data_IF_139539465150
#
_entry.id   IF_139539465150
#
_cell.length_a   1.000
_cell.length_b   1.000
_cell.length_c   1.000
_cell.angle_alpha   90.00
_cell.angle_beta   90.00
_cell.angle_gamma   90.00
#
_symmetry.space_group_name_H-M   'P 1'
#
loop_
_entity.id
_entity.type
_entity.pdbx_description
1 polymer ?
#
# COMPACT_ATOMS: atom_id res chain seq x y z
N UNK A 1 -10.09 -10.07 -17.41
CA UNK A 1 -10.09 -9.38 -16.59
C UNK A 1 -9.80 -8.05 -16.06
N UNK A 2 -9.83 -7.64 -14.42
CA UNK A 2 -10.53 -5.90 -14.19
C UNK A 2 -8.94 -5.69 -13.93
N UNK A 3 -8.37 -4.60 -14.32
CA UNK A 3 -7.03 -4.11 -14.33
C UNK A 3 -6.95 -2.61 -15.00
N UNK A 4 -6.06 -1.95 -13.83
CA UNK A 4 -5.73 -0.61 -14.50
C UNK A 4 -4.44 -0.49 -15.31
N UNK A 5 -5.00 -0.27 -16.33
CA UNK A 5 -4.19 -0.02 -17.95
C UNK A 5 -3.22 1.29 -17.82
N UNK A 6 -1.95 1.58 -17.87
CA UNK A 6 -1.18 2.51 -18.02
C UNK A 6 -0.53 2.08 -19.55
N UNK A 7 -1.63 3.04 -20.74
CA UNK A 7 -0.89 2.93 -21.66
C UNK A 7 0.55 4.14 -22.00
N UNK A 8 1.20 3.93 -23.03
CA UNK A 8 1.85 5.52 -23.67
C UNK A 8 2.88 5.83 -22.70
N UNK A 9 3.79 4.97 -21.64
CA UNK A 9 4.29 5.38 -20.65
C UNK A 9 5.86 5.37 -21.18
N UNK A 10 6.67 6.51 -21.07
CA UNK A 10 8.20 6.63 -21.89
C UNK A 10 9.05 5.91 -20.87
N UNK A 11 9.75 4.93 -21.31
CA UNK A 11 11.00 4.18 -20.44
C UNK A 11 12.20 5.31 -20.63
N UNK A 12 12.60 4.72 -19.45
CA UNK A 12 14.31 5.93 -19.47
C UNK A 12 14.81 5.21 -18.02
N UNK A 13 16.10 5.80 -17.91
CA UNK A 13 16.91 5.19 -17.00
C UNK A 13 16.85 6.67 -16.08
N UNK A 14 16.85 5.81 -14.28
CA UNK A 14 17.23 7.10 -13.44
C UNK A 14 18.11 7.47 -13.41
N UNK A 15 18.60 8.76 -13.64
CA UNK A 15 19.71 9.27 -13.28
C UNK A 15 20.01 9.78 -12.09
N UNK A 16 19.11 10.65 -11.54
CA UNK A 16 19.39 11.21 -10.15
C UNK A 16 17.94 11.47 -9.39
N UNK A 17 17.84 11.55 -8.25
CA UNK A 17 16.83 11.77 -7.43
C UNK A 17 17.06 12.90 -6.15
N UNK A 18 16.27 13.90 -6.30
CA UNK A 18 16.58 14.52 -5.55
C UNK A 18 15.33 15.67 -4.86
N UNK A 19 15.06 16.82 -4.09
CA UNK A 19 14.68 17.38 -3.36
C UNK A 19 13.27 16.53 -3.19
N UNK A 20 13.49 14.84 -2.93
CA UNK A 20 12.26 13.94 -2.13
C UNK A 20 11.32 13.68 -3.68
N UNK A 21 10.93 15.14 -4.45
CA UNK A 21 9.54 14.93 -5.26
C UNK A 21 10.23 14.79 -6.87
N UNK A 22 11.66 15.06 -6.87
CA UNK A 22 12.15 15.25 -8.46
C UNK A 22 13.00 14.13 -8.55
N UNK A 23 12.67 13.93 -9.69
CA UNK A 23 13.71 12.82 -10.42
C UNK A 23 14.35 13.78 -11.58
N UNK A 24 15.81 13.21 -12.63
CA UNK A 24 15.99 13.07 -13.72
C UNK A 24 16.00 12.02 -14.33
N UNK A 25 16.26 11.78 -15.97
CA UNK A 25 16.12 10.58 -16.12
C UNK A 25 16.49 10.50 -17.91
N UNK A 26 17.47 9.71 -18.30
CA UNK A 26 17.40 9.99 -19.54
C UNK A 26 16.48 8.42 -20.42
N UNK A 27 16.17 9.26 -21.43
CA UNK A 27 15.40 8.79 -22.18
C UNK A 27 15.73 7.81 -23.68
N UNK A 28 14.97 7.05 -24.01
CA UNK A 28 15.71 6.14 -24.97
C UNK A 28 16.49 6.82 -26.15
N UNK A 29 15.92 8.05 -26.40
CA UNK A 29 16.61 9.19 -27.69
C UNK A 29 17.23 9.79 -27.07
N UNK A 30 18.45 9.21 -25.95
CA UNK A 30 18.77 10.29 -24.92
C UNK A 30 18.97 11.77 -24.72
N UNK A 31 17.76 12.07 -24.69
CA UNK A 31 17.50 13.24 -24.13
C UNK A 31 17.04 13.04 -22.49
N UNK A 32 17.45 14.07 -21.92
CA UNK A 32 17.26 14.30 -19.95
C UNK A 32 16.03 14.66 -20.09
N UNK A 33 15.05 14.13 -19.32
CA UNK A 33 13.85 15.00 -18.85
C UNK A 33 13.68 15.13 -17.13
N UNK A 34 13.14 16.26 -16.52
CA UNK A 34 12.90 15.97 -15.29
C UNK A 34 11.16 15.51 -15.27
N UNK A 35 10.83 14.82 -13.72
CA UNK A 35 9.65 13.83 -13.68
C UNK A 35 8.94 14.45 -12.01
N UNK A 36 8.53 14.14 -11.61
CA UNK A 36 7.80 14.58 -10.41
C UNK A 36 7.68 13.25 -9.82
N UNK A 37 7.92 13.21 -8.74
CA UNK A 37 7.54 11.89 -8.18
C UNK A 37 6.61 11.86 -6.40
N UNK A 38 5.66 11.11 -6.72
CA UNK A 38 4.54 11.10 -6.16
C UNK A 38 4.57 10.36 -4.60
N UNK A 39 5.74 10.29 -4.33
CA UNK A 39 6.68 9.20 -2.85
C UNK A 39 7.57 9.90 -2.28
N UNK A 40 7.24 10.16 -0.83
CA UNK A 40 7.55 10.88 0.09
C UNK A 40 9.12 9.69 0.41
N UNK A 41 9.16 8.58 0.17
CA UNK A 41 9.72 7.44 1.13
C UNK A 41 11.16 7.71 0.50
N UNK A 42 12.38 7.19 0.92
CA UNK A 42 13.61 6.99 0.13
C UNK A 42 13.57 6.21 -0.93
N UNK A 43 12.92 4.95 -1.44
CA UNK A 43 12.58 4.22 -2.50
C UNK A 43 14.41 3.82 -2.77
N UNK A 44 15.56 3.93 -1.52
CA UNK A 44 16.42 3.16 -1.29
C UNK A 44 16.34 2.59 -0.02
N UNK A 45 17.39 1.57 -0.37
CA UNK A 45 17.92 0.10 0.93
C UNK A 45 17.17 -0.44 1.56
N UNK A 46 17.62 -1.61 1.96
CA UNK A 46 16.82 -2.33 2.58
C UNK A 46 16.69 -1.81 3.76
N UNK A 47 16.10 -2.47 4.96
CA UNK A 47 16.23 -2.23 6.65
C UNK A 47 17.60 -2.50 7.12
N UNK A 48 18.13 -3.00 6.64
CA UNK A 48 19.95 -2.91 6.82
C UNK A 48 21.04 -2.08 6.39
N UNK A 49 20.25 -0.96 6.06
CA UNK A 49 20.66 0.32 5.40
C UNK A 49 21.43 -0.03 4.07
N UNK A 50 21.62 -0.68 3.71
CA UNK A 50 22.71 -1.28 2.24
C UNK A 50 21.95 -0.59 1.10
N UNK A 51 22.76 0.06 0.71
CA UNK A 51 22.11 1.42 0.02
C UNK A 51 22.28 0.47 -2.09
N UNK A 52 22.36 -0.91 -1.86
CA UNK A 52 21.95 -1.55 -3.27
C UNK A 52 20.82 -1.90 -3.21
N UNK A 53 19.98 -2.40 -1.72
CA UNK A 53 18.46 -2.66 -2.14
C UNK A 53 17.62 -1.89 -2.30
N UNK A 54 16.87 -1.50 -3.39
CA UNK A 54 15.77 -0.88 -3.66
C UNK A 54 15.79 -0.12 -4.92
N UNK A 55 14.96 0.57 -5.21
CA UNK A 55 14.84 0.68 -6.58
C UNK A 55 14.66 2.37 -7.39
N UNK A 56 15.49 2.92 -6.41
CA UNK A 56 15.75 4.62 -6.68
C UNK A 56 17.27 4.76 -6.87
N UNK A 57 17.94 3.56 -7.16
CA UNK A 57 19.29 3.41 -7.78
C UNK A 57 20.45 4.21 -9.13
N UNK A 58 20.60 5.36 -9.11
CA UNK A 58 21.07 5.98 -10.48
C UNK A 58 21.78 4.93 -11.62
N UNK A 59 21.36 5.29 -12.33
CA UNK A 59 21.90 4.41 -13.68
C UNK A 59 21.89 3.06 -13.65
N UNK A 60 21.08 2.75 -12.75
CA UNK A 60 20.92 1.20 -12.82
C UNK A 60 19.57 0.88 -13.15
N UNK A 61 18.58 1.98 -12.59
CA UNK A 61 16.90 1.53 -12.36
C UNK A 61 16.46 2.32 -13.69
N UNK A 62 15.77 1.10 -14.75
CA UNK A 62 14.88 1.51 -15.57
C UNK A 62 13.84 1.98 -15.01
N UNK A 63 13.03 2.87 -15.11
CA UNK A 63 11.50 3.45 -14.79
C UNK A 63 10.94 4.24 -16.16
N UNK A 64 9.59 3.57 -16.00
CA UNK A 64 7.88 4.41 -16.59
C UNK A 64 7.84 5.51 -16.15
N UNK A 65 7.70 6.27 -17.19
CA UNK A 65 6.95 7.72 -17.17
C UNK A 65 6.06 7.91 -17.35
N UNK A 66 4.48 8.48 -17.11
CA UNK A 66 3.28 8.69 -17.30
C UNK A 66 3.96 10.57 -17.83
N UNK A 67 3.36 10.73 -19.21
CA UNK A 67 3.45 11.77 -19.80
C UNK A 67 2.23 12.87 -18.68
N UNK A 68 2.59 13.83 -18.75
CA UNK A 68 1.76 14.41 -17.91
C UNK A 68 1.09 16.25 -18.78
N UNK A 69 0.16 16.23 -19.51
CA UNK A 69 0.16 17.44 -20.35
C UNK A 69 -0.04 18.86 -19.58
N UNK A 70 0.60 19.76 -20.54
CA UNK A 70 0.78 20.67 -19.56
C UNK A 70 -0.35 21.69 -19.03
N UNK A 71 -0.30 22.12 -17.95
CA UNK A 71 -1.48 22.83 -17.02
C UNK A 71 -0.83 23.91 -16.42
N UNK A 72 -1.78 25.09 -15.80
CA UNK A 72 -0.94 26.28 -14.98
C UNK A 72 -0.60 25.40 -14.05
N UNK A 73 -0.82 24.28 -13.78
CA UNK A 73 -0.51 23.53 -11.96
C UNK A 73 0.55 22.68 -11.90
N UNK A 74 0.72 21.94 -13.43
CA UNK A 74 1.95 21.50 -13.96
C UNK A 74 3.00 21.93 -14.02
N UNK A 75 4.39 21.92 -13.28
CA UNK A 75 5.82 21.98 -13.82
C UNK A 75 6.64 20.95 -14.28
N UNK A 76 5.67 19.89 -14.33
CA UNK A 76 7.11 18.52 -14.91
C UNK A 76 6.50 17.71 -15.91
N UNK A 77 7.16 18.18 -16.63
CA UNK A 77 6.21 17.31 -18.20
C UNK A 77 6.09 15.26 -18.10
N UNK A 78 6.10 14.90 -16.81
CA UNK A 78 6.65 13.54 -16.55
C UNK A 78 5.96 13.73 -14.65
N UNK A 79 5.52 12.50 -14.90
CA UNK A 79 5.45 11.36 -13.31
C UNK A 79 5.75 10.43 -13.50
N UNK A 80 6.69 10.04 -12.61
CA UNK A 80 7.28 8.70 -12.44
C UNK A 80 6.03 7.93 -11.54
N UNK A 81 5.53 6.65 -12.31
CA UNK A 81 4.73 5.66 -11.69
C UNK A 81 5.33 4.37 -12.16
N UNK A 82 6.25 3.76 -12.34
CA UNK A 82 7.12 2.31 -12.33
C UNK A 82 8.55 2.60 -12.33
N UNK A 83 8.99 1.32 -11.27
CA UNK A 83 10.59 1.23 -11.75
C UNK A 83 10.76 0.00 -11.60
N UNK A 84 12.00 -0.45 -12.50
CA UNK A 84 12.58 -2.03 -12.47
C UNK A 84 13.65 -2.04 -11.54
N UNK A 85 13.40 -2.40 -10.39
CA UNK A 85 14.64 -2.90 -9.27
C UNK A 85 15.69 -3.64 -9.58
N UNK A 86 16.31 -2.73 -9.85
CA UNK A 86 18.38 -3.63 -10.19
C UNK A 86 18.32 -4.88 -9.80
N UNK A 87 18.19 -5.90 -8.55
CA UNK A 87 18.87 -6.79 -7.65
C UNK A 87 17.64 -7.72 -7.97
N UNK A 88 16.38 -7.26 -8.39
CA UNK A 88 15.35 -8.80 -8.20
C UNK A 88 14.75 -8.76 -9.80
N UNK A 89 14.64 -7.40 -10.54
CA UNK A 89 14.08 -6.87 -12.07
C UNK A 89 12.85 -6.86 -11.59
N UNK A 90 12.51 -6.97 -10.11
CA UNK A 90 10.59 -6.65 -10.12
C UNK A 90 10.49 -5.26 -10.50
N UNK A 91 8.72 -5.17 -11.37
CA UNK A 91 8.15 -4.11 -11.67
C UNK A 91 7.89 -3.82 -10.01
N UNK A 92 7.97 -2.39 -9.79
CA UNK A 92 7.08 -1.56 -8.48
C UNK A 92 6.71 -0.66 -8.85
N UNK A 93 5.54 -0.65 -8.28
CA UNK A 93 4.45 0.46 -8.09
C UNK A 93 5.43 1.94 -7.28
N UNK A 94 5.83 2.88 -8.23
CA UNK A 94 6.40 4.36 -7.25
C UNK A 94 5.22 5.34 -7.22
N UNK A 95 4.20 5.15 -7.74
CA UNK A 95 2.84 5.75 -7.51
C UNK A 95 2.18 6.01 -6.82
N UNK A 96 2.33 6.21 -5.07
CA UNK A 96 1.41 5.93 -4.11
C UNK A 96 0.39 5.70 -4.17
N UNK A 97 -0.70 6.50 -5.02
CA UNK A 97 -2.04 6.88 -5.04
C UNK A 97 -2.69 5.51 -5.78
N UNK A 98 -1.59 4.90 -6.53
CA UNK A 98 -1.83 3.29 -7.36
C UNK A 98 -3.01 2.48 -6.74
N UNK A 99 -2.36 2.15 -5.18
CA UNK A 99 -2.98 1.61 -4.22
C UNK A 99 -4.24 2.20 -4.09
N UNK A 100 -4.56 2.93 -3.71
CA UNK A 100 -6.00 4.01 -3.03
C UNK A 100 -6.87 3.62 -4.42
N UNK A 101 -6.55 3.77 -5.74
CA UNK A 101 -6.63 3.73 -7.16
C UNK A 101 -7.56 2.59 -6.99
N UNK A 102 -6.61 1.78 -7.00
CA UNK A 102 -6.85 -0.02 -7.15
C UNK A 102 -7.83 -0.52 -6.17
N UNK A 103 -7.54 -0.60 -4.98
CA UNK A 103 -8.85 -0.26 -3.77
C UNK A 103 -9.86 0.24 -4.08
N UNK A 104 -9.97 1.62 -4.47
CA UNK A 104 -11.35 2.33 -4.83
C UNK A 104 -11.78 1.52 -6.02
N UNK A 105 -11.26 1.23 -7.55
CA UNK A 105 -11.80 0.66 -8.16
C UNK A 105 -12.19 -1.09 -8.08
N UNK A 106 -11.33 -1.55 -6.99
CA UNK A 106 -11.94 -3.53 -6.37
C UNK A 106 -13.30 -2.89 -5.36
N UNK A 107 -13.53 -1.67 -4.62
CA UNK A 107 -14.83 -1.81 -3.71
C UNK A 107 -15.63 -1.27 -4.63
N UNK A 108 -15.52 -0.46 -5.23
CA UNK A 108 -16.84 -0.08 -6.43
C UNK A 108 -17.76 -1.42 -7.06
N UNK A 109 -16.30 -1.93 -7.58
CA UNK A 109 -16.60 -3.14 -8.20
C UNK A 109 -17.21 -4.40 -7.77
N UNK A 110 -17.24 -4.19 -6.27
CA UNK A 110 -17.76 -5.39 -5.52
C UNK A 110 -16.29 -6.50 -5.65
N UNK A 111 -15.20 -6.16 -5.53
CA UNK A 111 -14.41 -7.60 -6.19
C UNK A 111 -14.83 -8.48 -4.89
N UNK A 112 -14.37 -9.85 -5.26
CA UNK A 112 -14.77 -10.84 -4.21
C UNK A 112 -13.83 -10.76 -3.37
N UNK A 113 -12.55 -11.15 -3.92
CA UNK A 113 -11.29 -11.55 -2.69
C UNK A 113 -10.80 -10.29 -1.72
N UNK A 114 -10.83 -9.06 -2.75
CA UNK A 114 -11.15 -7.80 -1.16
C UNK A 114 -11.88 -7.91 -0.49
N UNK A 115 -13.09 -7.98 -0.85
CA UNK A 115 -14.30 -8.04 0.09
C UNK A 115 -13.90 -9.12 1.63
N UNK A 116 -13.42 -10.13 1.14
CA UNK A 116 -13.37 -11.13 1.50
C UNK A 116 -12.12 -10.93 2.20
N UNK A 117 -10.89 -10.63 1.95
CA UNK A 117 -9.63 -9.39 2.81
C UNK A 117 -10.26 -9.12 4.18
N UNK A 118 -11.23 -7.93 3.55
CA UNK A 118 -11.73 -7.14 4.32
C UNK A 118 -13.09 -7.32 5.23
N UNK A 119 -13.40 -9.06 5.10
CA UNK A 119 -14.29 -9.57 6.47
C UNK A 119 -13.76 -9.82 7.26
N UNK A 120 -14.75 -9.81 8.08
CA UNK A 120 -14.48 -9.94 9.81
C UNK A 120 -14.10 -11.43 9.88
N UNK A 121 -12.72 -11.49 10.71
CA UNK A 121 -12.70 -13.05 10.87
C UNK A 121 -13.17 -13.46 12.26
N UNK A 122 -13.94 -14.55 12.10
CA UNK A 122 -14.36 -15.22 13.56
C UNK A 122 -12.92 -15.22 15.04
N UNK A 123 -13.76 -14.22 16.03
CA UNK A 123 -12.32 -14.18 17.34
C UNK A 123 -12.19 -15.56 17.80
N UNK A 124 -12.81 -16.85 17.97
CA UNK A 124 -13.32 -18.00 18.93
C UNK A 124 -12.66 -19.33 18.10
N UNK A 125 -12.53 -19.04 16.30
CA UNK A 125 -13.06 -20.30 15.83
C UNK A 125 -12.16 -20.41 14.70
N UNK A 126 -11.07 -21.26 14.45
CA UNK A 126 -10.27 -22.01 13.08
C UNK A 126 -10.54 -20.95 12.15
N UNK A 127 -9.23 -20.05 11.42
CA UNK A 127 -9.03 -19.59 10.50
C UNK A 127 -9.29 -20.26 9.47
N UNK A 128 -10.81 -19.50 8.72
CA UNK A 128 -11.31 -20.33 7.32
C UNK A 128 -12.76 -19.77 7.20
N UNK A 129 -13.24 -20.06 8.49
CA UNK A 129 -14.85 -20.36 8.58
C UNK A 129 -15.29 -18.51 7.95
N UNK A 130 -15.13 -18.43 7.47
CA UNK A 130 -15.83 -16.95 6.69
C UNK A 130 -17.49 -16.65 7.31
N UNK A 131 -17.49 -15.78 7.79
CA UNK A 131 -19.06 -15.66 8.82
C UNK A 131 -20.18 -15.46 7.93
N UNK A 132 -19.60 -14.14 6.91
CA UNK A 132 -20.12 -14.06 5.93
C UNK A 132 -19.54 -13.18 4.66
N UNK A 133 -19.77 -13.17 3.39
CA UNK A 133 -19.13 -12.16 3.11
C UNK A 133 -19.50 -10.26 2.61
N UNK A 134 -18.47 -9.47 3.22
CA UNK A 134 -18.58 -8.31 3.61
C UNK A 134 -19.61 -7.81 2.30
N UNK A 135 -20.69 -7.10 2.96
CA UNK A 135 -21.81 -6.29 2.22
C UNK A 135 -21.84 -5.00 2.90
N UNK A 136 -21.55 -4.04 1.94
CA UNK A 136 -22.10 -2.58 2.20
C UNK A 136 -22.78 -1.87 0.89
N UNK A 137 -23.30 -0.82 1.24
CA UNK A 137 -24.23 -0.02 0.39
C UNK A 137 -23.76 1.14 -0.16
N UNK A 138 -23.13 1.61 0.89
CA UNK A 138 -22.43 3.09 1.22
C UNK A 138 -20.74 3.40 0.74
N UNK A 139 -19.74 3.80 -0.14
CA UNK A 139 -18.67 4.28 -0.03
C UNK A 139 -18.54 5.40 0.42
N UNK A 140 -18.06 6.04 0.95
CA UNK A 140 -17.27 7.44 0.68
C UNK A 140 -15.40 7.00 1.02
N UNK A 141 -15.36 8.34 0.65
CA UNK A 141 -13.67 8.53 0.39
C UNK A 141 -13.44 9.64 0.96
N UNK A 142 -11.56 9.68 1.91
CA UNK A 142 -11.24 10.73 2.02
C UNK A 142 -11.95 11.15 3.51
N UNK A 143 -12.73 10.30 4.17
CA UNK A 143 -13.52 10.55 5.23
C UNK A 143 -13.13 11.07 6.77
N UNK A 144 -13.43 12.10 7.12
CA UNK A 144 -13.00 12.82 8.11
C UNK A 144 -13.24 11.42 8.86
N UNK A 145 -12.57 11.47 10.32
CA UNK A 145 -12.62 10.32 11.06
C UNK A 145 -13.77 11.13 12.48
N UNK A 146 -14.30 9.79 12.97
CA UNK A 146 -15.67 10.66 13.77
C UNK A 146 -15.04 11.31 15.07
N UNK A 147 -13.69 10.86 15.10
CA UNK A 147 -13.17 11.59 16.85
C UNK A 147 -12.44 12.79 16.44
N UNK A 148 -11.95 13.09 15.18
CA UNK A 148 -11.07 14.10 14.74
C UNK A 148 -11.44 15.83 14.85
N UNK A 149 -11.25 16.34 15.98
CA UNK A 149 -11.94 18.15 16.54
C UNK A 149 -12.34 18.74 14.91
N UNK A 150 -13.15 19.58 14.98
CA UNK A 150 -13.61 20.57 14.15
C UNK A 150 -12.88 21.43 13.49
N UNK A 151 -11.86 21.53 14.47
CA UNK A 151 -10.30 22.50 14.80
C UNK A 151 -9.34 21.86 15.30
N UNK A 152 -8.15 22.24 14.71
CA UNK A 152 -7.20 21.91 15.24
C UNK A 152 -6.14 22.92 16.05
N UNK A 153 -5.79 22.95 17.29
CA UNK A 153 -5.18 24.36 17.70
C UNK A 153 -4.05 25.14 17.02
N UNK A 154 -3.52 24.47 15.98
CA UNK A 154 -2.41 24.45 14.99
C UNK A 154 -2.53 25.09 13.84
N UNK A 155 -3.61 25.18 13.40
CA UNK A 155 -4.50 25.18 11.86
C UNK A 155 -4.22 24.09 10.93
N UNK A 156 -3.60 22.71 11.30
CA UNK A 156 -3.18 21.43 10.81
C UNK A 156 -4.64 20.91 10.33
N UNK A 157 -4.55 20.73 8.75
CA UNK A 157 -5.68 19.90 8.27
C UNK A 157 -6.26 18.73 9.26
N UNK A 158 -7.40 17.95 9.51
CA UNK A 158 -7.50 16.70 9.91
C UNK A 158 -7.38 15.92 9.17
N UNK A 159 -6.93 14.67 10.13
CA UNK A 159 -6.95 13.68 9.38
C UNK A 159 -7.73 13.03 8.50
N UNK A 160 -7.62 12.15 7.91
CA UNK A 160 -8.94 11.46 6.71
C UNK A 160 -8.72 10.46 6.25
N UNK A 161 -9.69 9.29 6.67
CA UNK A 161 -9.15 7.86 6.15
C UNK A 161 -9.25 7.80 4.66
N UNK A 162 -8.52 6.65 4.17
CA UNK A 162 -8.77 6.56 2.26
C UNK A 162 -10.57 6.43 2.07
N UNK A 163 -11.17 5.29 2.94
CA UNK A 163 -12.63 4.61 2.92
C UNK A 163 -12.77 4.48 3.91
N UNK A 164 -14.48 4.47 3.64
CA UNK A 164 -15.31 4.42 4.67
C UNK A 164 -16.54 3.61 4.49
N UNK A 165 -16.59 2.27 4.38
CA UNK A 165 -17.96 0.99 4.07
C UNK A 165 -18.80 1.73 5.06
N UNK A 166 -20.37 2.39 4.75
CA UNK A 166 -21.58 2.18 5.48
C UNK A 166 -21.17 2.89 6.72
N UNK A 167 -20.34 4.01 7.03
CA UNK A 167 -20.40 4.93 7.87
C UNK A 167 -19.24 3.89 9.63
N UNK A 168 -19.44 2.45 8.65
CA UNK A 168 -18.53 1.98 9.63
C UNK A 168 -17.48 0.95 10.25
N UNK A 169 -17.05 0.68 8.90
CA UNK A 169 -15.90 0.05 8.37
C UNK A 169 -14.39 1.51 7.81
N UNK A 170 -14.14 1.52 8.42
CA UNK A 170 -13.04 2.87 8.11
C UNK A 170 -11.40 2.20 7.64
N UNK A 171 -11.02 2.37 6.39
CA UNK A 171 -9.94 1.48 5.72
C UNK A 171 -9.10 2.79 5.84
N UNK A 172 -7.88 2.51 5.65
CA UNK A 172 -6.40 3.41 5.64
C UNK A 172 -5.43 2.16 4.49
N UNK A 173 -5.09 2.65 3.76
CA UNK A 173 -4.20 2.25 2.82
C UNK A 173 -3.28 2.63 2.41
N UNK A 174 -1.98 1.98 2.72
CA UNK A 174 -0.30 1.75 3.02
C UNK A 174 0.05 1.25 1.57
N UNK A 175 0.66 2.27 0.70
CA UNK A 175 1.52 1.30 -0.37
C UNK A 175 2.66 0.95 0.14
N UNK A 176 2.84 -0.26 -0.26
CA UNK A 176 4.67 -1.10 0.07
C UNK A 176 4.93 -1.40 -0.61
N UNK A 177 6.27 -0.94 -0.57
CA UNK A 177 7.15 -1.29 -1.90
C UNK A 177 8.94 -1.78 -1.54
N UNK A 178 8.96 -1.60 0.10
CA UNK A 178 10.45 -1.80 0.36
C UNK A 178 10.20 -3.33 0.84
N UNK A 179 11.54 -4.02 0.36
CA UNK A 179 12.14 -5.59 0.68
C UNK A 179 13.12 -4.98 2.12
N UNK A 180 12.89 -6.45 2.62
CA UNK A 180 13.94 -6.54 3.86
C UNK A 180 15.32 -6.90 2.81
N UNK A 181 15.76 -7.19 4.06
CA UNK A 181 16.91 -8.46 3.87
C UNK A 181 16.81 -9.53 3.93
N UNK A 182 15.78 -9.74 4.48
CA UNK A 182 15.20 -11.18 4.41
C UNK A 182 14.19 -11.82 3.23
N UNK A 183 14.20 -12.47 2.45
CA UNK A 183 13.96 -12.62 1.23
C UNK A 183 12.44 -12.94 1.54
N UNK A 184 11.17 -12.33 0.82
CA UNK A 184 10.00 -12.55 0.62
C UNK A 184 9.53 -11.75 1.66
N UNK A 185 10.19 -11.04 2.75
CA UNK A 185 9.97 -10.25 3.64
C UNK A 185 9.78 -8.62 3.02
N UNK A 186 8.46 -8.28 2.94
CA UNK A 186 8.27 -7.04 2.50
C UNK A 186 7.89 -6.06 4.26
N UNK A 187 7.82 -4.89 3.97
CA UNK A 187 8.39 -3.94 5.41
C UNK A 187 7.32 -2.38 4.89
N UNK A 188 7.09 -1.75 6.01
CA UNK A 188 6.72 -0.39 6.08
C UNK A 188 6.91 0.24 7.54
N UNK A 189 6.76 1.73 7.27
CA UNK A 189 7.27 2.57 6.07
C UNK A 189 9.11 2.47 5.77
N UNK A 190 9.35 3.11 4.64
CA UNK A 190 10.76 3.53 4.16
C UNK A 190 11.27 4.27 4.32
N UNK A 191 10.41 5.19 5.01
CA UNK A 191 11.24 6.37 5.82
C UNK A 191 10.33 6.82 7.41
N UNK A 192 10.92 7.63 7.88
CA UNK A 192 10.25 8.05 9.26
C UNK A 192 8.66 8.89 8.73
N UNK A 193 7.66 8.88 9.18
CA UNK A 193 6.44 8.78 9.12
C UNK A 193 5.07 9.25 10.61
N UNK A 194 5.83 10.34 10.97
CA UNK A 194 4.68 11.04 11.92
C UNK A 194 3.15 10.93 11.40
N UNK A 195 2.90 11.21 10.27
CA UNK A 195 1.57 11.30 9.85
C UNK A 195 0.87 9.67 9.81
N UNK A 196 1.64 8.46 8.99
CA UNK A 196 1.62 7.36 9.19
C UNK A 196 1.15 6.63 10.82
N UNK A 197 1.85 7.47 11.94
CA UNK A 197 1.39 7.02 13.44
C UNK A 197 0.45 7.84 13.80
N UNK A 198 0.09 8.70 12.75
CA UNK A 198 -1.19 9.75 13.58
C UNK A 198 -2.03 8.84 13.11
N UNK A 199 -2.35 8.62 11.85
CA UNK A 199 -3.55 7.85 11.50
C UNK A 199 -3.88 6.61 12.45
N UNK A 200 -2.73 5.84 13.03
CA UNK A 200 -3.03 4.77 13.74
C UNK A 200 -3.63 4.78 15.27
N UNK A 201 -3.11 6.24 15.27
CA UNK A 201 -3.96 6.25 16.86
C UNK A 201 -5.49 7.22 16.36
N UNK A 202 -5.36 7.75 15.42
CA UNK A 202 -7.16 8.00 14.96
C UNK A 202 -7.85 6.81 14.61
N UNK A 203 -7.04 5.90 14.26
CA UNK A 203 -8.06 4.54 13.93
C UNK A 203 -8.24 3.70 15.30
N UNK A 204 -7.58 3.85 16.43
CA UNK A 204 -7.72 3.24 17.57
C UNK A 204 -8.86 4.05 18.14
N UNK A 205 -8.70 5.09 17.77
CA UNK A 205 -10.26 6.19 18.67
C UNK A 205 -11.10 6.05 18.15
N UNK A 206 -10.98 5.67 16.70
CA UNK A 206 -12.89 5.10 16.04
C UNK A 206 -13.00 4.23 16.29
N UNK A 207 -12.42 3.43 17.19
CA UNK A 207 -12.45 2.04 17.56
C UNK A 207 -13.03 1.81 19.10
N UNK A 208 -12.66 2.94 19.75
CA UNK A 208 -12.80 2.99 21.08
C UNK A 208 -14.02 4.02 21.28
N UNK A 209 -14.13 5.14 20.43
CA UNK A 209 -15.29 5.79 20.05
C UNK A 209 -16.55 4.54 19.40
N UNK A 210 -16.35 4.11 18.91
CA UNK A 210 -17.41 3.26 18.53
C UNK A 210 -17.64 2.09 19.52
N UNK A 211 -16.96 1.51 20.48
CA UNK A 211 -17.51 0.79 21.58
C UNK A 211 -18.18 1.29 22.78
N UNK A 212 -18.01 2.71 23.08
CA UNK A 212 -18.34 3.70 23.55
C UNK A 212 -19.79 3.56 23.27
N UNK A 213 -20.24 4.25 21.71
CA UNK A 213 -21.56 4.05 21.15
C UNK A 213 -22.34 2.81 21.19
N UNK A 214 -21.60 2.44 21.14
CA UNK A 214 -22.79 0.82 21.37
C UNK A 214 -22.99 0.53 22.51
N UNK A 215 -22.26 0.69 23.51
CA UNK A 215 -22.33 0.81 25.32
C UNK A 215 -23.42 1.79 25.63
N UNK A 216 -23.63 2.99 25.17
CA UNK A 216 -24.27 3.98 25.00
C UNK A 216 -25.37 3.71 24.88
N UNK A 217 -25.79 2.55 23.39
CA UNK A 217 -27.15 2.25 22.77
C UNK A 217 -27.03 3.85 21.46
N UNK A 218 -26.48 3.92 21.36
CA UNK A 218 -26.31 4.90 20.41
C UNK A 218 -25.32 4.45 18.85
N UNK A 219 -25.32 3.17 19.01
CA UNK A 219 -25.24 2.06 17.83
C UNK A 219 -25.18 1.23 18.10
N UNK A 220 -25.84 0.32 17.02
CA UNK A 220 -25.77 -0.98 16.74
C UNK A 220 -25.00 -2.11 16.25
N UNK A 221 -23.55 -1.78 15.99
CA UNK A 221 -22.14 -2.23 16.00
C UNK A 221 -21.22 -1.39 16.20
N UNK A 222 -20.36 -2.09 16.28
CA UNK A 222 -18.77 -1.94 16.43
C UNK A 222 -18.32 -1.13 15.28
N UNK A 223 -17.44 0.07 15.33
CA UNK A 223 -16.98 0.33 14.23
C UNK A 223 -15.73 -0.37 14.20
N UNK A 224 -15.03 -0.82 12.77
CA UNK A 224 -14.19 -1.48 12.43
C UNK A 224 -12.97 -0.35 12.11
N UNK A 225 -11.74 -0.63 11.88
CA UNK A 225 -10.74 -0.15 11.24
C UNK A 225 -9.56 -0.99 10.36
N UNK A 226 -9.60 -0.71 9.90
CA UNK A 226 -8.73 -1.92 8.67
C UNK A 226 -7.43 -0.88 7.97
N UNK A 227 -6.20 -0.74 8.38
CA UNK A 227 -5.22 -0.80 7.43
C UNK A 227 -4.61 -2.16 6.72
N UNK A 228 -4.89 -1.77 5.24
CA UNK A 228 -4.66 -2.19 4.27
C UNK A 228 -3.12 -1.72 3.91
N UNK A 229 -2.62 -2.99 4.13
CA UNK A 229 -0.82 -2.83 3.45
C UNK A 229 -1.02 -3.48 1.83
N UNK A 230 -1.07 -3.02 0.97
CA UNK A 230 -0.96 -3.06 -0.65
C UNK A 230 0.52 -2.72 -1.00
N UNK A 231 1.25 -4.32 -1.11
CA UNK A 231 2.45 -4.64 -1.89
C UNK A 231 2.06 -4.22 -3.46
N UNK A 232 3.20 -3.13 -4.07
CA UNK A 232 2.73 -2.87 -5.14
C UNK A 232 4.33 -3.09 -6.13
N UNK A 233 4.52 -4.70 -5.97
CA UNK A 233 5.43 -4.91 -6.48
C UNK A 233 5.48 -6.34 -7.34
N UNK A 234 6.18 -6.81 -8.86
CA UNK A 234 5.76 -7.79 -9.02
C UNK A 234 6.35 -8.86 -8.73
N UNK A 235 7.24 -9.32 -7.68
CA UNK A 235 7.51 -10.07 -6.61
C UNK A 235 6.87 -10.35 -6.02
N UNK A 236 6.62 -11.93 -5.95
CA UNK A 236 5.20 -11.84 -4.56
C UNK A 236 5.92 -11.94 -3.10
N UNK A 237 5.46 -11.16 -2.27
CA UNK A 237 5.68 -11.23 -1.20
C UNK A 237 5.06 -12.72 -0.24
N UNK A 238 6.12 -12.86 0.72
CA UNK A 238 5.79 -14.28 1.89
C UNK A 238 5.44 -13.60 3.41
N UNK A 239 5.88 -12.30 3.43
CA UNK A 239 5.25 -12.02 4.56
C UNK A 239 5.42 -10.32 4.79
N UNK A 240 4.83 -9.45 5.72
CA UNK A 240 4.94 -8.48 6.27
C UNK A 240 5.45 -8.45 7.73
N UNK A 241 6.14 -7.06 7.98
CA UNK A 241 6.28 -6.53 9.39
C UNK A 241 6.40 -5.02 9.36
N UNK A 242 6.66 -4.50 10.33
CA UNK A 242 6.52 -2.69 10.45
C UNK A 242 8.36 -3.03 10.68
N UNK A 243 9.15 -1.92 9.41
CA UNK A 243 10.25 -1.29 9.41
C UNK A 243 10.66 -0.64 11.01
N UNK A 244 10.76 -1.60 11.62
CA UNK A 244 11.54 -0.91 13.43
C UNK A 244 12.79 -0.38 13.35
N UNK A 245 13.58 -0.82 12.47
CA UNK A 245 14.67 0.03 12.19
C UNK A 245 14.52 1.32 11.53
N UNK A 246 13.73 1.66 10.82
CA UNK A 246 13.58 2.99 9.64
C UNK A 246 12.65 3.73 10.82
N UNK A 247 11.35 3.60 11.62
CA UNK A 247 10.57 3.87 12.17
C UNK A 247 10.47 3.15 13.74
N UNK A 248 10.79 3.53 14.39
CA UNK A 248 10.53 2.78 15.43
C UNK A 248 8.98 3.28 16.47
N UNK A 249 8.85 4.26 16.12
CA UNK A 249 7.28 4.74 16.70
C UNK A 249 6.39 4.45 15.63
N UNK A 250 7.05 4.20 14.30
CA UNK A 250 4.91 3.16 13.71
C UNK A 250 4.68 2.30 13.92
N UNK A 251 6.00 1.21 14.62
CA UNK A 251 6.17 -0.13 15.08
C UNK A 251 5.44 -0.37 16.28
N UNK A 252 5.62 0.43 16.95
CA UNK A 252 4.88 1.08 18.49
C UNK A 252 3.49 1.12 18.55
N UNK A 253 3.62 2.53 17.54
CA UNK A 253 1.98 2.77 17.10
C UNK A 253 0.83 1.25 16.76
N UNK A 254 1.62 0.47 15.80
CA UNK A 254 1.34 -0.24 15.02
C UNK A 254 0.98 -1.60 16.11
N UNK A 255 1.48 -2.01 16.70
CA UNK A 255 1.67 -2.50 18.00
C UNK A 255 -0.12 -2.01 18.70
N UNK A 256 0.29 -0.99 19.09
CA UNK A 256 -0.39 -0.30 19.87
C UNK A 256 -1.69 -0.37 19.67
N UNK A 257 -2.24 0.36 18.21
CA UNK A 257 -3.69 0.20 17.41
C UNK A 257 -4.29 -1.54 17.27
N UNK A 258 -3.08 -2.32 17.31
CA UNK A 258 -3.72 -3.97 16.90
C UNK A 258 -4.36 -4.01 18.20
N UNK A 259 -3.42 -3.91 19.12
CA UNK A 259 -3.96 -4.07 20.50
C UNK A 259 -5.32 -3.40 20.92
N UNK A 260 -5.62 -2.16 20.38
CA UNK A 260 -6.94 -1.62 20.33
C UNK A 260 -8.10 -2.53 19.49
N UNK A 261 -7.65 -3.06 18.33
CA UNK A 261 -8.71 -3.86 17.43
C UNK A 261 -7.97 -3.33 16.13
N UNK A 262 -7.30 -2.19 15.69
CA UNK A 262 -7.36 -2.30 14.66
C UNK A 262 -6.65 -3.53 13.64
N UNK A 263 -7.51 -4.02 12.38
CA UNK A 263 -6.78 -4.63 11.79
C UNK A 263 -5.78 -4.40 10.70
N UNK A 264 -5.21 -5.01 10.70
CA UNK A 264 -3.83 -5.01 10.01
C UNK A 264 -4.18 -5.86 8.78
N UNK A 265 -4.37 -6.18 7.29
CA UNK A 265 -4.65 -6.79 6.65
C UNK A 265 -3.51 -6.26 5.16
N UNK A 266 -2.81 -7.49 4.65
CA UNK A 266 -1.62 -7.38 3.75
C UNK A 266 -1.43 -8.17 2.76
N UNK A 267 -1.75 -7.21 1.26
CA UNK A 267 -1.65 -8.24 -0.04
C UNK A 267 -1.45 -7.86 -1.03
N UNK A 268 -0.72 -8.22 -2.10
CA UNK A 268 -0.43 -8.19 -3.47
C UNK A 268 -1.24 -7.60 -4.01
N UNK A 269 -0.78 -6.57 -5.13
CA UNK A 269 -1.23 -6.09 -6.67
C UNK A 269 0.08 -6.08 -7.17
N UNK A 270 0.16 -7.30 -7.94
CA UNK A 270 1.38 -7.11 -9.01
C UNK A 270 0.84 -6.49 -10.38
N UNK A 271 1.74 -5.65 -10.56
CA UNK A 271 1.93 -4.93 -12.00
C UNK A 271 2.61 -5.57 -13.09
N UNK A 272 2.72 -5.33 -14.44
CA UNK A 272 3.47 -6.33 -15.40
C UNK A 272 3.33 -5.31 -16.72
N UNK A 273 3.87 -5.45 -17.46
CA UNK A 273 4.44 -5.09 -18.87
C UNK A 273 4.18 -5.92 -19.47
N UNK A 274 2.73 -5.39 -20.39
CA UNK A 274 1.96 -5.92 -21.27
C UNK A 274 2.77 -6.02 -22.74
N UNK A 275 3.44 -4.81 -23.34
CA UNK A 275 4.03 -4.13 -24.49
C UNK A 275 4.97 -3.23 -23.91
N UNK A 276 6.23 -3.60 -24.79
CA UNK A 276 6.88 -2.15 -24.85
C UNK A 276 8.00 -2.30 -26.28
N UNK A 277 8.03 -1.55 -26.71
CA UNK A 277 8.21 -0.78 -28.32
C UNK A 277 8.34 0.26 -27.99
N UNK A 278 9.76 0.58 -29.12
CA UNK A 278 10.02 1.98 -29.09
C UNK A 278 10.07 3.34 -28.38
N UNK A 279 10.85 2.37 -26.65
CA UNK A 279 10.88 3.30 -25.19
C UNK A 279 9.35 3.67 -25.11
N UNK A 280 8.52 3.14 -25.84
CA UNK A 280 7.04 2.89 -25.21
C UNK A 280 6.39 1.70 -24.33
N UNK A 281 5.45 1.65 -23.54
CA UNK A 281 5.30 0.65 -23.08
C UNK A 281 4.33 1.25 -22.33
N UNK A 282 3.12 -0.44 -22.34
CA UNK A 282 1.93 -0.29 -21.51
C UNK A 282 2.60 -1.61 -20.19
N UNK A 283 1.40 -0.66 -18.99
CA UNK A 283 1.75 -1.47 -17.68
C UNK A 283 0.47 -1.89 -17.47
N UNK A 284 0.08 -3.32 -17.30
CA UNK A 284 -1.02 -3.48 -16.47
C UNK A 284 -0.97 -3.79 -14.90
N UNK A 285 -1.76 -2.79 -14.43
CA UNK A 285 -1.79 -3.75 -12.99
C UNK A 285 -3.41 -4.06 -12.39
N UNK A 286 -2.90 -5.36 -12.05
CA UNK A 286 -3.62 -6.06 -12.04
C UNK A 286 -4.55 -6.33 -10.44
N UNK A 287 -5.96 -6.40 -10.15
CA UNK A 287 -6.40 -6.17 -9.28
C UNK A 287 -8.36 -7.03 -9.34
N UNK A 288 -8.42 -7.48 -10.61
CA UNK A 288 -9.41 -8.83 -10.34
C UNK A 288 -8.94 -10.24 -10.51
N UNK A 289 -10.20 -10.93 -10.11
CA UNK A 289 -9.32 -12.55 -10.16
C UNK A 289 -9.11 -12.93 -11.58
N UNK A 290 -8.01 -13.66 -11.65
CA UNK A 290 -7.70 -14.17 -13.23
C UNK A 290 -8.98 -15.17 -13.36
N UNK A 291 -9.48 -15.00 -14.38
CA UNK A 291 -10.98 -15.88 -14.95
C UNK A 291 -9.94 -17.21 -15.56
N UNK A 292 -10.77 -18.45 -15.61
CA UNK A 292 -10.49 -19.55 -15.78
C UNK A 292 -9.13 -19.85 -16.04
N UNK A 293 -8.11 -20.90 -15.50
CA UNK A 293 -6.98 -21.26 -15.85
C UNK A 293 -5.43 -20.47 -15.41
N UNK A 294 -5.73 -19.56 -14.62
CA UNK A 294 -5.00 -18.80 -13.90
C UNK A 294 -4.80 -20.05 -12.51
N UNK A 295 -3.52 -19.87 -11.91
CA UNK A 295 -3.45 -20.29 -10.51
C UNK A 295 -4.04 -19.36 -9.68
N UNK A 296 -4.88 -20.04 -8.52
CA UNK A 296 -5.08 -19.17 -7.59
C UNK A 296 -4.70 -18.36 -6.61
N UNK A 297 -3.61 -18.29 -6.85
CA UNK A 297 -1.99 -18.03 -6.19
C UNK A 297 -1.73 -16.73 -6.67
N UNK A 298 -2.28 -16.73 -7.78
CA UNK A 298 -1.68 -15.67 -8.51
C UNK A 298 -3.07 -14.29 -8.50
N UNK A 299 -3.76 -14.35 -7.75
CA UNK A 299 -4.78 -13.29 -7.62
C UNK A 299 -4.27 -12.16 -6.82
N UNK A 300 -4.71 -10.64 -7.43
CA UNK A 300 -4.57 -9.78 -6.40
C UNK A 300 -5.23 -9.94 -5.72
N UNK A 301 -4.76 -9.21 -4.40
CA UNK A 301 -5.85 -8.93 -2.81
C UNK A 301 -5.66 -10.65 -2.26
N UNK A 302 -4.45 -11.32 -2.99
CA UNK A 302 -4.43 -12.57 -1.88
C UNK A 302 -3.49 -12.07 -1.04
N UNK A 303 -3.77 -12.85 0.39
CA UNK A 303 -3.61 -12.06 1.93
C UNK A 303 -1.91 -12.68 1.81
N UNK A 304 -1.24 -11.53 2.70
CA UNK A 304 0.11 -11.82 3.27
C UNK A 304 -0.03 -11.52 4.41
N UNK A 305 0.33 -12.55 5.44
CA UNK A 305 0.74 -12.64 6.51
C UNK A 305 1.20 -11.06 7.04
N UNK A 306 0.40 -11.00 8.62
CA UNK A 306 1.12 -9.51 8.99
C UNK A 306 1.53 -10.13 10.23
N UNK A 307 2.86 -9.80 10.70
CA UNK A 307 3.51 -9.84 11.88
C UNK A 307 4.00 -8.52 12.46
N UNK A 308 4.22 -8.56 13.48
CA UNK A 308 4.10 -7.01 14.71
C UNK A 308 5.82 -6.58 14.87
N UNK A 309 6.55 -7.60 14.61
CA UNK A 309 8.22 -7.58 14.85
C UNK A 309 8.44 -8.36 13.96
N UNK A 310 9.51 -8.31 13.37
CA UNK A 310 11.08 -8.82 12.28
C UNK A 310 11.16 -10.19 13.03
N UNK A 311 11.07 -10.67 13.99
CA UNK A 311 11.53 -11.76 14.48
C UNK A 311 10.12 -12.61 14.31
N UNK A 312 8.91 -12.45 14.84
CA UNK A 312 8.01 -13.32 14.76
C UNK A 312 7.84 -13.73 12.73
N UNK A 313 7.91 -12.75 12.04
CA UNK A 313 8.15 -12.66 10.56
C UNK A 313 9.09 -13.91 10.29
N UNK A 314 10.33 -13.42 11.32
CA UNK A 314 11.64 -14.48 10.46
C UNK A 314 11.42 -15.98 10.90
N UNK A 315 10.72 -15.72 12.36
CA UNK A 315 10.51 -17.53 12.29
C UNK A 315 9.56 -17.96 11.62
N UNK A 316 8.78 -17.32 11.48
CA UNK A 316 7.40 -17.96 9.93
C UNK A 316 8.16 -18.38 8.99
N UNK A 317 8.71 -17.20 8.39
CA UNK A 317 9.61 -17.94 7.45
C UNK A 317 10.74 -18.82 7.22
N UNK A 318 11.02 -18.89 8.44
CA UNK A 318 11.85 -20.11 8.78
C UNK A 318 11.17 -21.66 9.11
N UNK A 319 9.71 -21.45 9.31
CA UNK A 319 8.49 -22.57 9.22
C UNK A 319 8.75 -22.80 10.58
N UNK A 320 9.34 -22.08 11.87
CA UNK A 320 9.32 -22.06 13.73
C UNK A 320 7.87 -21.47 13.66
N UNK A 321 7.37 -20.57 13.13
CA UNK A 321 6.02 -19.91 13.56
C UNK A 321 4.77 -20.45 12.97
N UNK A 322 3.70 -21.20 13.44
CA UNK A 322 2.51 -21.53 12.84
C UNK A 322 1.68 -20.00 12.83
N UNK A 323 1.66 -19.46 11.32
CA UNK A 323 1.21 -18.08 11.08
C UNK A 323 -0.24 -17.94 11.77
N UNK A 324 -1.14 -19.39 12.13
CA UNK A 324 -2.49 -19.09 12.94
C UNK A 324 -1.97 -19.23 14.54
N UNK A 325 -1.59 -19.27 14.79
CA UNK A 325 -1.13 -18.66 16.08
C UNK A 325 -0.64 -17.18 16.64
#
# INVERSE_FOLDING_TARGET
>A
MKSLLFPDLVRGVLLQRYKRFLIDAQLQDGSEVTASVANPGRMTGGDDGAAERGYAVPSQTAIYLQPVAPNYNVKHAYRWMFAVEPCTGALVGVYTMLANRAVREALEAREASLLQLLTERDPNGRRGTVVRPLRFDKLARECRYPTASRQRANGSTVSRCDFCLDDRVFIEVKSVTMLSSTPGLVMFPDAVSARAVRHLEELANVIRWGRKRLRDGAATSVHRAVVLLVVQRSDRPLAFCPAQRVDPLFAIAMRHAASHGVEFRCCWLPARVQEEREGRATVEVHWGRATEGGNATDCAWHEVPVFLSMEEAQQYLQGELDPRR
#
